data_IF_153358272884
#
_entry.id   IF_153358272884
#
_cell.length_a   1.000
_cell.length_b   1.000
_cell.length_c   1.000
_cell.angle_alpha   90.00
_cell.angle_beta   90.00
_cell.angle_gamma   90.00
#
_symmetry.space_group_name_H-M   'P 1'
#
loop_
_entity.id
_entity.type
_entity.pdbx_description
1 polymer ?
#
# COMPACT_ATOMS: atom_id res chain seq x y z
N UNK A 1 2.16 12.19 -5.78
CA UNK A 1 1.20 11.34 -4.79
C UNK A 1 1.85 10.17 -4.16
N UNK A 2 1.42 9.58 -2.66
CA UNK A 2 1.84 8.36 -2.22
C UNK A 2 0.77 8.29 -1.17
N UNK A 3 0.10 7.17 -1.26
CA UNK A 3 -1.27 6.53 -0.95
C UNK A 3 -1.51 5.05 -0.67
N UNK A 4 -2.10 4.26 0.31
CA UNK A 4 -2.61 3.18 0.22
C UNK A 4 -3.98 3.09 -0.16
N UNK A 5 -4.92 2.17 -0.58
CA UNK A 5 -6.21 2.17 -0.63
C UNK A 5 -6.31 0.53 -0.96
N UNK A 6 -7.99 0.39 -1.39
CA UNK A 6 -8.52 -0.94 -1.73
C UNK A 6 -9.02 -0.36 -3.26
N UNK A 7 -9.44 -1.29 -4.49
CA UNK A 7 -10.23 -1.42 -4.85
C UNK A 7 -9.95 -0.48 -6.35
N UNK A 8 -8.34 -0.09 -6.27
CA UNK A 8 -8.04 -0.07 -7.75
C UNK A 8 -8.29 0.36 -8.99
N UNK A 9 -8.77 1.22 -9.32
CA UNK A 9 -9.37 0.85 -11.00
C UNK A 9 -7.92 1.30 -12.42
N UNK A 10 -7.42 0.36 -12.31
CA UNK A 10 -6.35 0.49 -13.42
C UNK A 10 -6.78 1.43 -14.64
N UNK A 11 -7.93 1.45 -15.26
CA UNK A 11 -8.05 1.72 -16.29
C UNK A 11 -8.28 3.67 -15.91
N UNK A 12 -9.41 3.67 -15.13
CA UNK A 12 -9.53 4.49 -14.55
C UNK A 12 -7.98 5.46 -13.86
N UNK A 13 -7.21 4.94 -13.10
CA UNK A 13 -5.79 5.10 -12.63
C UNK A 13 -6.78 6.08 -11.29
N UNK A 14 -7.73 5.22 -10.52
CA UNK A 14 -8.49 5.99 -9.55
C UNK A 14 -8.67 5.05 -8.26
N UNK A 15 -8.50 5.16 -7.39
CA UNK A 15 -8.90 4.23 -6.05
C UNK A 15 -10.53 4.05 -6.16
N UNK A 16 -11.25 3.58 -5.99
CA UNK A 16 -12.83 3.41 -5.90
C UNK A 16 -13.32 3.21 -4.23
N UNK A 17 -11.99 2.84 -3.52
CA UNK A 17 -12.29 3.68 -1.90
C UNK A 17 -11.49 4.46 -1.52
N UNK A 18 -12.46 6.02 -1.95
CA UNK A 18 -12.38 7.15 -1.73
C UNK A 18 -11.96 7.45 -0.31
N UNK A 19 -12.05 6.77 0.82
CA UNK A 19 -11.58 7.01 2.20
C UNK A 19 -10.76 6.14 2.72
N UNK A 20 -10.33 5.60 2.14
CA UNK A 20 -9.10 4.79 2.02
C UNK A 20 -9.32 3.69 3.18
N UNK A 21 -10.73 3.43 3.55
CA UNK A 21 -10.68 2.17 4.94
C UNK A 21 -10.08 1.04 4.52
N UNK A 22 -9.65 0.46 5.48
CA UNK A 22 -9.05 -0.65 5.32
C UNK A 22 -9.35 -1.78 6.59
N UNK A 23 -9.94 -3.09 6.45
CA UNK A 23 -9.88 -4.06 7.34
C UNK A 23 -9.16 -5.17 7.12
N UNK A 24 -8.79 -6.05 7.88
CA UNK A 24 -7.91 -6.96 8.33
C UNK A 24 -8.28 -8.60 6.59
N UNK A 25 -9.36 -7.98 6.24
CA UNK A 25 -9.28 -8.31 4.90
C UNK A 25 -9.90 -8.06 3.41
N UNK A 26 -9.05 -6.55 3.81
CA UNK A 26 -8.53 -5.55 2.46
C UNK A 26 -7.77 -6.26 1.57
N UNK A 27 -7.70 -6.06 0.51
CA UNK A 27 -6.47 -6.23 -0.64
C UNK A 27 -5.68 -5.12 -0.63
N UNK A 28 -5.00 -4.46 0.01
CA UNK A 28 -4.25 -3.05 -0.28
C UNK A 28 -3.51 -3.20 -1.57
N UNK A 29 -3.34 -1.67 -1.95
CA UNK A 29 -2.55 -1.61 -2.95
C UNK A 29 -2.09 -0.15 -3.25
N UNK A 30 -0.71 -0.14 -2.96
CA UNK A 30 -0.25 1.21 -3.10
C UNK A 30 -0.13 1.81 -4.16
N UNK A 31 -0.61 2.85 -4.35
CA UNK A 31 -0.37 4.05 -5.29
C UNK A 31 0.66 5.10 -5.35
N UNK A 32 1.10 5.21 -6.21
CA UNK A 32 2.16 6.55 -6.65
C UNK A 32 2.13 7.22 -7.88
N UNK A 33 3.11 8.24 -7.60
CA UNK A 33 3.39 9.41 -8.60
C UNK A 33 4.69 9.79 -8.40
N UNK A 34 5.91 9.84 -9.43
CA UNK A 34 6.85 10.56 -8.68
C UNK A 34 7.11 11.65 -8.99
N UNK A 35 7.58 12.42 -8.77
CA UNK A 35 7.99 13.83 -9.14
C UNK A 35 9.10 13.96 -10.10
N UNK A 36 8.62 15.05 -11.28
CA UNK A 36 9.73 14.82 -12.44
C UNK A 36 11.02 15.38 -11.87
N UNK A 37 12.17 14.94 -11.88
CA UNK A 37 13.52 15.82 -11.86
C UNK A 37 13.52 16.94 -12.56
N UNK A 38 14.65 17.41 -12.21
CA UNK A 38 14.74 19.14 -12.10
C UNK A 38 15.47 19.11 -14.09
N UNK A 39 14.36 19.64 -14.67
CA UNK A 39 14.52 20.37 -15.76
C UNK A 39 13.52 19.97 -16.95
N UNK A 40 12.64 19.20 -16.85
CA UNK A 40 11.74 18.37 -17.73
C UNK A 40 12.53 16.66 -18.41
N UNK A 41 13.64 16.31 -18.16
CA UNK A 41 14.04 15.15 -18.06
C UNK A 41 12.87 13.77 -17.30
N UNK A 42 12.66 13.62 -18.19
CA UNK A 42 12.14 12.00 -18.32
C UNK A 42 13.06 11.30 -17.20
N UNK A 43 12.93 11.04 -16.19
CA UNK A 43 13.66 10.26 -14.99
C UNK A 43 13.96 9.14 -15.84
N UNK A 44 15.02 8.45 -15.75
CA UNK A 44 15.13 6.63 -16.35
C UNK A 44 14.54 6.44 -15.58
N UNK A 45 13.65 5.12 -16.25
CA UNK A 45 13.18 4.05 -15.89
C UNK A 45 14.07 3.28 -14.52
N UNK A 46 13.43 2.92 -13.29
CA UNK A 46 13.77 3.13 -11.98
C UNK A 46 13.35 1.45 -11.41
N UNK A 47 14.14 0.59 -10.38
CA UNK A 47 13.72 -0.32 -10.19
C UNK A 47 13.26 0.60 -8.66
N UNK A 48 12.30 -0.14 -8.07
CA UNK A 48 11.83 0.27 -6.71
C UNK A 48 11.92 -0.92 -5.82
N UNK A 49 11.96 -1.03 -4.29
CA UNK A 49 11.71 -1.48 -3.65
C UNK A 49 10.94 -1.38 -2.68
N UNK A 50 9.50 -1.88 -2.58
CA UNK A 50 8.59 -1.30 -1.65
C UNK A 50 8.98 -2.44 -0.46
N UNK A 51 8.78 -1.96 0.59
CA UNK A 51 8.49 -2.92 1.86
C UNK A 51 7.30 -2.52 2.76
N UNK A 52 6.66 -3.72 2.82
CA UNK A 52 5.25 -3.55 3.77
C UNK A 52 5.84 -3.98 5.26
N UNK A 53 5.77 -3.04 6.28
CA UNK A 53 6.35 -3.36 7.73
C UNK A 53 4.46 -2.96 8.53
N UNK A 54 4.19 -4.60 8.95
CA UNK A 54 3.16 -4.90 9.65
C UNK A 54 3.47 -3.86 11.70
N UNK A 55 1.71 -3.30 11.85
CA UNK A 55 1.91 -2.71 13.14
C UNK A 55 2.65 -3.33 14.51
N UNK A 56 3.33 -4.80 14.48
CA UNK A 56 4.68 -5.02 14.82
C UNK A 56 5.81 -4.88 14.95
N UNK A 57 6.16 -3.98 13.75
CA UNK A 57 7.28 -3.37 13.12
C UNK A 57 8.02 -4.62 12.23
N UNK A 58 7.12 -6.06 12.26
CA UNK A 58 7.92 -6.95 10.90
C UNK A 58 7.86 -6.73 9.57
N UNK A 59 9.03 -6.98 9.24
CA UNK A 59 8.68 -6.93 7.41
C UNK A 59 7.96 -8.39 6.60
N UNK A 60 6.39 -7.79 6.41
CA UNK A 60 5.52 -8.66 6.12
C UNK A 60 5.62 -9.15 4.45
N UNK A 61 6.38 -8.05 3.68
CA UNK A 61 6.30 -8.47 2.31
C UNK A 61 7.21 -7.39 1.79
N UNK A 62 8.13 -8.03 0.74
CA UNK A 62 8.87 -7.06 -0.19
C UNK A 62 8.29 -7.00 -1.43
N UNK A 63 8.14 -6.06 -2.09
CA UNK A 63 7.50 -5.37 -3.52
C UNK A 63 8.40 -5.01 -4.62
N UNK A 64 9.21 -5.63 -5.87
CA UNK A 64 9.75 -4.49 -6.41
C UNK A 64 8.67 -4.20 -7.88
N UNK A 65 8.96 -3.32 -7.98
CA UNK A 65 8.30 -2.27 -9.22
C UNK A 65 9.38 -1.69 -9.90
N UNK A 66 9.11 -2.24 -11.29
CA UNK A 66 10.06 -1.73 -12.79
C UNK A 66 8.65 -0.55 -12.83
N UNK A 67 9.56 1.38 -12.89
CA UNK A 67 8.53 2.09 -13.55
C UNK A 67 9.16 2.53 -14.72
N UNK A 68 8.65 2.54 -15.67
CA UNK A 68 9.35 3.02 -17.00
C UNK A 68 9.38 4.63 -16.82
N UNK A 69 7.83 5.25 -16.74
CA UNK A 69 7.62 6.57 -16.78
C UNK A 69 7.53 6.93 -15.42
N UNK A 70 8.57 7.72 -14.92
CA UNK A 70 8.04 8.71 -13.32
C UNK A 70 6.48 9.48 -13.74
N UNK A 71 6.68 10.36 -14.33
CA UNK A 71 5.22 11.37 -14.93
C UNK A 71 3.83 10.42 -14.82
N UNK A 72 3.66 8.64 -14.64
CA UNK A 72 2.10 8.16 -14.55
C UNK A 72 2.29 7.87 -13.35
N UNK A 73 0.65 7.54 -12.86
CA UNK A 73 0.63 7.03 -11.21
C UNK A 73 0.85 5.57 -11.83
N UNK A 74 1.40 5.13 -10.50
CA UNK A 74 2.07 3.35 -10.66
C UNK A 74 1.25 3.16 -9.40
N UNK A 75 1.70 1.80 -9.21
CA UNK A 75 0.87 0.82 -8.27
C UNK A 75 1.43 -0.35 -8.13
N UNK A 76 1.36 -1.07 -6.91
CA UNK A 76 1.52 -1.70 -6.05
C UNK A 76 0.58 -3.17 -5.47
N UNK A 77 0.39 -4.20 -6.06
CA UNK A 77 0.01 -4.88 -4.87
C UNK A 77 1.02 -5.93 -4.22
N UNK A 78 0.66 -5.93 -3.05
CA UNK A 78 1.68 -7.04 -2.60
C UNK A 78 1.06 -8.15 -2.23
N UNK A 79 1.59 -9.13 -1.57
CA UNK A 79 0.87 -10.76 -1.93
C UNK A 79 1.23 -11.01 0.13
N UNK A 80 0.54 -10.00 0.54
CA UNK A 80 0.07 -10.30 2.25
C UNK A 80 -0.72 -11.09 2.42
N UNK A 81 -0.27 -11.98 3.88
CA UNK A 81 -1.26 -12.76 4.25
C UNK A 81 -1.95 -12.06 4.80
N UNK A 82 -3.13 -12.56 4.54
CA UNK A 82 -4.58 -12.56 5.67
C UNK A 82 -4.99 -13.58 6.95
N UNK A 83 -5.63 -12.60 7.71
CA UNK A 83 -6.22 -11.71 7.83
C UNK A 83 -4.60 -11.03 8.05
N UNK A 84 -4.91 -9.33 7.76
CA UNK A 84 -4.00 -8.26 8.23
C UNK A 84 -3.67 -7.96 9.73
N UNK A 85 -3.13 -8.14 9.91
CA UNK A 85 -2.80 -7.58 11.45
C UNK A 85 -3.60 -6.06 11.95
N UNK A 86 -4.64 -5.97 12.68
CA UNK A 86 -5.03 -4.30 12.99
C UNK A 86 -3.67 -3.56 13.47
N UNK A 87 -4.43 -2.37 13.08
CA UNK A 87 -2.92 -1.62 13.50
C UNK A 87 -2.75 -0.47 12.63
N UNK A 88 -1.67 0.52 12.54
CA UNK A 88 -0.83 0.88 11.67
C UNK A 88 0.12 0.73 11.23
N UNK A 89 -0.03 0.36 9.55
CA UNK A 89 0.77 -0.41 8.76
C UNK A 89 1.83 0.80 8.34
N UNK A 90 3.07 0.54 7.67
CA UNK A 90 4.24 1.18 7.51
C UNK A 90 4.44 0.32 5.95
N UNK A 91 4.44 1.26 4.81
CA UNK A 91 4.86 1.48 3.73
C UNK A 91 6.29 2.25 3.24
N UNK A 92 7.06 1.32 2.96
CA UNK A 92 8.64 2.22 2.71
C UNK A 92 8.90 1.64 1.17
N UNK A 93 9.46 3.29 0.17
CA UNK A 93 10.22 3.03 -0.93
C UNK A 93 11.29 3.33 -0.69
N UNK A 94 11.92 2.05 -1.31
CA UNK A 94 13.46 2.45 -1.28
C UNK A 94 14.35 2.23 -2.54
N UNK A 95 15.25 2.82 -2.99
CA UNK A 95 15.72 2.89 -4.48
C UNK A 95 17.42 2.80 -4.28
N UNK A 96 18.35 2.07 -4.61
CA UNK A 96 19.80 2.09 -3.96
C UNK A 96 20.27 1.96 -3.22
N UNK A 97 19.09 1.22 -2.09
CA UNK A 97 19.16 0.92 -0.98
C UNK A 97 18.82 2.22 0.36
N UNK A 98 18.81 3.38 -0.45
CA UNK A 98 17.96 4.18 0.19
C UNK A 98 16.42 4.62 0.02
N UNK A 99 16.20 5.21 1.06
CA UNK A 99 14.57 4.79 1.51
C UNK A 99 14.10 6.56 1.04
N UNK A 100 13.78 6.57 0.15
CA UNK A 100 12.97 7.71 -0.98
C UNK A 100 11.71 8.35 -0.83
N UNK A 101 10.84 7.12 -0.03
CA UNK A 101 9.58 7.66 0.32
C UNK A 101 8.96 6.72 1.59
N UNK A 102 7.88 7.47 2.22
CA UNK A 102 6.89 6.11 2.62
C UNK A 102 5.78 6.91 3.17
N UNK A 103 5.03 5.98 3.49
CA UNK A 103 3.46 6.10 4.01
C UNK A 103 2.97 5.19 5.13
N UNK A 104 1.63 5.67 6.01
CA UNK A 104 1.14 4.93 6.35
C UNK A 104 -0.26 4.52 6.44
N UNK A 105 -0.60 3.61 6.75
CA UNK A 105 -2.48 2.88 6.64
C UNK A 105 -2.57 2.59 7.47
N UNK A 106 -4.13 2.44 7.93
CA UNK A 106 -5.15 1.84 8.85
C UNK A 106 -5.56 0.53 8.47
N UNK A 107 -5.35 -0.50 9.24
CA UNK A 107 -6.54 -1.49 9.11
C UNK A 107 -6.93 -1.64 10.89
N UNK A 108 -8.22 -1.59 10.57
CA UNK A 108 -9.24 -0.95 11.21
C UNK A 108 -9.96 -2.61 11.83
N UNK A 109 -9.87 -2.83 13.09
CA UNK A 109 -10.50 -4.57 13.84
C UNK A 109 -11.82 -4.51 13.52
N UNK A 110 -12.50 -5.41 12.79
CA UNK A 110 -13.48 -5.65 12.66
C UNK A 110 -14.46 -5.98 13.81
N UNK A 111 -15.66 -5.24 14.49
CA UNK A 111 -16.29 -5.83 15.38
C UNK A 111 -17.77 -6.19 14.79
N UNK A 112 -18.10 -6.39 13.97
CA UNK A 112 -19.15 -7.18 12.92
C UNK A 112 -18.78 -8.39 12.55
N UNK A 113 -19.05 -9.50 12.05
CA UNK A 113 -19.60 -10.10 11.07
C UNK A 113 -20.64 -10.59 10.48
N UNK A 114 -21.13 -10.62 9.41
CA UNK A 114 -22.35 -10.63 8.80
C UNK A 114 -23.74 -9.43 9.72
N UNK A 115 -23.41 -8.42 10.29
CA UNK A 115 -24.26 -7.81 10.99
C UNK A 115 -24.22 -8.05 12.59
N UNK A 116 -23.18 -9.48 12.78
CA UNK A 116 -23.70 -9.92 14.08
C UNK A 116 -22.03 -9.45 15.10
N UNK A 117 -22.15 -8.68 16.04
CA UNK A 117 -20.96 -9.04 16.90
C UNK A 117 -20.14 -10.25 17.08
N UNK A 118 -19.29 -9.85 17.16
CA UNK A 118 -17.75 -11.05 16.69
C UNK A 118 -17.72 -11.42 18.30
N UNK A 119 -17.71 -12.43 18.20
CA UNK A 119 -17.45 -13.53 19.71
C UNK A 119 -16.21 -13.72 20.03
N UNK A 120 -15.45 -13.30 21.16
CA UNK A 120 -14.35 -13.73 21.44
C UNK A 120 -13.54 -14.52 20.99
N UNK A 121 -14.08 -15.70 20.61
CA UNK A 121 -13.18 -16.68 19.60
C UNK A 121 -12.87 -16.30 18.25
N UNK A 122 -13.63 -15.34 17.98
CA UNK A 122 -13.48 -14.67 16.44
C UNK A 122 -12.58 -14.05 16.30
N UNK A 123 -11.96 -13.03 17.44
CA UNK A 123 -11.61 -12.12 17.21
C UNK A 123 -10.29 -12.50 17.66
N UNK A 124 -9.38 -13.49 17.98
CA UNK A 124 -7.90 -13.88 18.12
C UNK A 124 -8.06 -14.24 16.55
#
# INVERSE_FOLDING_TARGET
TLYVSSDYDQKEQVSRNNLQTLGPFSEPVLVFQLSEGPAGASAPSLNLTVLWVDPAGQLAEVSEVHVEDASTVNHVKPSLREPLLPGVWEVKMVLNSSLVAGTHFLVIPLQLVSGVEISQHQST
#
